data_IF_784834023451
#
_entry.id   IF_784834023451
#
_cell.length_a   1.000
_cell.length_b   1.000
_cell.length_c   1.000
_cell.angle_alpha   90.00
_cell.angle_beta   90.00
_cell.angle_gamma   90.00
#
_symmetry.space_group_name_H-M   'P 1'
#
loop_
_entity.id
_entity.type
_entity.pdbx_description
1 polymer ?
#
# COMPACT_ATOMS: atom_id res chain seq x y z
N UNK A 1 17.42 -25.78 -2.03
CA UNK A 1 16.69 -24.56 -1.50
C UNK A 1 17.91 -23.08 -1.80
N UNK A 2 17.48 -21.94 -2.53
CA UNK A 2 18.29 -20.93 -2.09
C UNK A 2 18.03 -20.16 -1.24
N UNK A 3 19.14 -20.11 -0.24
CA UNK A 3 18.71 -19.01 1.52
C UNK A 3 18.89 -17.37 0.35
N UNK A 4 17.79 -16.77 0.32
CA UNK A 4 17.59 -15.26 0.30
C UNK A 4 18.44 -14.75 1.53
N UNK A 5 19.42 -14.40 0.97
CA UNK A 5 20.55 -13.20 2.25
C UNK A 5 19.76 -11.61 2.70
N UNK A 6 19.36 -11.54 3.81
CA UNK A 6 18.36 -10.53 3.74
C UNK A 6 19.59 -9.30 3.58
N UNK A 7 21.32 -9.19 4.03
CA UNK A 7 22.14 -8.22 3.72
C UNK A 7 22.08 -8.35 2.55
N UNK A 8 21.94 -9.17 1.55
CA UNK A 8 21.78 -8.93 0.28
C UNK A 8 20.90 -8.49 -0.66
N UNK A 9 19.56 -8.60 -0.26
CA UNK A 9 18.48 -8.60 -0.56
C UNK A 9 17.54 -8.02 0.85
N UNK A 10 17.59 -6.92 0.92
CA UNK A 10 16.71 -6.18 1.83
C UNK A 10 15.28 -6.42 2.24
N UNK A 11 14.61 -6.49 2.89
CA UNK A 11 12.70 -6.14 2.58
C UNK A 11 12.35 -5.10 1.66
N UNK A 12 10.93 -5.20 1.25
CA UNK A 12 11.21 -3.77 0.69
C UNK A 12 10.14 -3.06 1.78
N UNK A 13 10.38 -1.62 2.06
CA UNK A 13 9.61 -0.44 2.75
C UNK A 13 8.14 -0.85 2.74
N UNK A 14 7.52 -1.15 1.92
CA UNK A 14 6.14 -1.52 1.52
C UNK A 14 5.88 -2.48 0.59
N UNK A 15 4.79 -3.42 1.23
CA UNK A 15 4.32 -4.13 0.08
C UNK A 15 2.41 -3.75 -0.24
N UNK A 16 2.19 -3.71 -1.13
CA UNK A 16 1.31 -3.44 -1.71
C UNK A 16 0.13 -4.77 -2.35
N UNK A 17 -1.09 -5.31 -1.56
CA UNK A 17 -1.56 -6.34 -2.19
C UNK A 17 -3.11 -6.12 -2.62
N UNK A 18 -4.00 -6.70 -3.65
CA UNK A 18 -5.25 -6.27 -3.64
C UNK A 18 -5.84 -8.04 -3.45
N UNK A 19 -6.50 -7.75 -2.68
CA UNK A 19 -7.66 -9.25 -1.87
C UNK A 19 -8.52 -9.09 -2.65
N UNK A 20 -8.72 -9.24 -3.95
CA UNK A 20 -9.82 -9.80 -5.12
C UNK A 20 -10.27 -10.66 -4.55
N UNK A 21 -9.38 -12.35 -4.95
CA UNK A 21 -10.10 -13.17 -5.01
C UNK A 21 -9.42 -14.51 -3.71
N UNK A 22 -8.34 -13.63 -3.06
CA UNK A 22 -7.81 -14.63 -2.10
C UNK A 22 -7.51 -13.25 -1.39
N UNK A 23 -6.93 -14.09 0.05
CA UNK A 23 -6.73 -13.37 1.20
C UNK A 23 -5.37 -13.19 1.08
N UNK A 24 -4.67 -12.28 1.29
CA UNK A 24 -3.28 -12.34 1.72
C UNK A 24 -2.94 -12.69 3.42
N UNK A 25 -1.68 -13.82 3.22
CA UNK A 25 -1.34 -13.95 4.16
C UNK A 25 -0.19 -12.98 4.92
N UNK A 26 -0.28 -12.62 5.62
CA UNK A 26 0.48 -11.87 5.83
C UNK A 26 1.33 -12.21 6.84
N UNK A 27 1.54 -13.53 7.55
CA UNK A 27 2.67 -14.59 7.98
C UNK A 27 3.96 -14.41 6.82
N UNK A 28 3.84 -14.51 5.63
CA UNK A 28 4.68 -14.60 4.57
C UNK A 28 5.97 -13.26 5.08
N UNK A 29 4.82 -12.14 4.60
CA UNK A 29 5.72 -10.93 4.75
C UNK A 29 5.92 -10.65 6.13
N UNK A 30 5.74 -10.83 7.21
CA UNK A 30 5.91 -10.89 8.40
C UNK A 30 7.74 -11.55 8.63
N UNK A 31 7.47 -13.20 8.01
CA UNK A 31 8.79 -13.70 7.88
C UNK A 31 9.83 -12.80 7.13
N UNK A 32 9.55 -12.10 6.13
CA UNK A 32 10.64 -11.12 5.58
C UNK A 32 10.77 -9.98 5.75
N UNK A 33 9.99 -9.80 7.17
CA UNK A 33 10.31 -8.49 8.02
C UNK A 33 9.76 -7.04 7.50
N UNK A 34 9.19 -7.27 6.45
CA UNK A 34 8.29 -5.83 5.83
C UNK A 34 7.79 -5.11 6.35
N UNK A 35 7.93 -4.12 7.24
CA UNK A 35 7.17 -3.26 8.03
C UNK A 35 5.97 -2.44 7.85
N UNK A 36 5.59 -2.43 6.99
CA UNK A 36 4.61 -1.98 6.22
C UNK A 36 3.84 -2.64 4.96
N UNK A 37 2.29 -3.41 4.79
CA UNK A 37 1.91 -4.08 4.33
C UNK A 37 0.23 -3.43 4.45
N UNK A 38 -0.19 -2.75 2.82
CA UNK A 38 -1.42 -2.18 2.70
C UNK A 38 -2.32 -3.50 1.90
N UNK A 39 -3.50 -3.31 2.59
CA UNK A 39 -4.18 -4.56 1.59
C UNK A 39 -5.30 -3.68 1.22
N UNK A 40 -5.90 -3.87 -0.34
CA UNK A 40 -6.85 -3.42 -0.44
C UNK A 40 -7.88 -4.08 -0.73
N UNK A 41 -9.47 -4.22 0.28
CA UNK A 41 -9.92 -5.32 -0.31
C UNK A 41 -11.74 -4.34 -0.27
N UNK A 42 -12.82 -5.14 -0.48
CA UNK A 42 -13.78 -4.51 -0.78
C UNK A 42 -14.31 -3.13 -0.83
N UNK A 43 -13.32 -1.92 -1.45
CA UNK A 43 -13.24 -0.69 -1.79
C UNK A 43 -12.77 -0.07 -0.46
N UNK A 44 -11.48 -0.64 0.14
CA UNK A 44 -11.43 -0.20 1.56
C UNK A 44 -9.29 -0.81 1.17
N UNK A 45 -9.11 0.56 1.63
CA UNK A 45 -7.35 0.09 2.16
C UNK A 45 -7.00 0.05 3.76
N UNK A 46 -6.93 -1.02 3.81
CA UNK A 46 -6.02 -1.71 5.27
C UNK A 46 -4.67 -1.05 5.57
N UNK A 47 -3.78 -0.41 6.14
CA UNK A 47 -2.37 -0.57 6.45
C UNK A 47 -2.40 -1.46 7.77
N UNK A 48 -1.05 -2.25 7.45
CA UNK A 48 -0.46 -3.18 8.48
C UNK A 48 0.93 -3.16 9.03
N UNK A 49 0.93 -2.56 10.26
CA UNK A 49 2.19 -2.36 10.92
C UNK A 49 2.70 -3.35 11.51
N UNK A 50 4.00 -3.87 11.12
CA UNK A 50 4.89 -4.97 11.41
C UNK A 50 5.82 -4.46 13.18
N UNK A 51 4.78 -5.18 14.04
CA UNK A 51 5.12 -4.48 15.39
C UNK A 51 5.80 -6.34 16.45
N UNK A 52 6.68 -6.25 17.09
CA UNK A 52 7.76 -7.34 17.10
C UNK A 52 7.64 -8.49 16.67
N UNK A 53 6.56 -8.88 15.63
CA UNK A 53 6.90 -10.15 15.00
C UNK A 53 5.47 -10.23 14.32
N UNK A 54 4.05 -9.39 14.47
CA UNK A 54 2.94 -9.66 14.45
C UNK A 54 2.44 -8.28 13.71
N UNK A 55 1.50 -8.25 12.94
CA UNK A 55 0.92 -7.18 11.96
C UNK A 55 -0.30 -6.24 12.70
N UNK A 56 0.07 -5.19 12.76
CA UNK A 56 -1.51 -4.51 14.06
C UNK A 56 -1.75 -3.41 12.40
N UNK A 57 -3.12 -3.39 12.58
CA UNK A 57 -3.91 -2.59 11.61
C UNK A 57 -3.28 -0.70 11.83
N UNK A 58 -2.70 -0.03 11.35
CA UNK A 58 -2.27 1.37 11.31
C UNK A 58 -3.25 2.19 10.88
N UNK A 59 -3.74 3.37 11.58
CA UNK A 59 -4.39 4.76 10.97
C UNK A 59 -3.69 5.48 9.67
N UNK A 60 -2.38 5.30 9.95
CA UNK A 60 -1.19 6.10 9.48
C UNK A 60 -0.08 5.18 8.69
N UNK A 61 0.19 5.37 7.88
CA UNK A 61 1.44 4.71 6.65
C UNK A 61 2.32 5.80 7.51
N UNK A 62 3.34 4.40 7.37
CA UNK A 62 5.33 5.32 7.80
C UNK A 62 6.06 5.21 6.74
N UNK A 63 5.61 5.05 5.48
CA UNK A 63 5.84 4.95 4.19
C UNK A 63 5.86 6.74 3.74
N UNK A 64 4.52 6.71 4.23
CA UNK A 64 3.74 7.98 3.65
C UNK A 64 2.91 8.68 4.85
N UNK A 65 3.66 9.52 5.85
CA UNK A 65 3.04 10.28 7.40
C UNK A 65 2.15 10.86 7.31
N UNK A 66 2.12 11.83 6.04
CA UNK A 66 1.56 13.08 5.73
C UNK A 66 0.38 12.85 4.92
N UNK A 67 0.24 11.57 4.29
CA UNK A 67 -0.96 11.22 2.99
C UNK A 67 -2.11 10.34 3.85
N UNK A 68 -3.10 10.90 3.67
CA UNK A 68 -4.45 10.30 3.87
C UNK A 68 -4.51 9.12 3.02
N UNK A 69 -3.60 8.63 2.55
CA UNK A 69 -3.78 7.14 1.89
C UNK A 69 -4.69 6.12 2.08
N UNK A 70 -5.57 6.01 3.04
CA UNK A 70 -6.19 5.33 3.90
C UNK A 70 -7.94 5.61 3.06
N UNK A 71 -7.62 6.91 2.56
CA UNK A 71 -9.09 7.63 2.09
C UNK A 71 -8.85 8.11 0.46
N UNK A 72 -7.41 8.14 0.08
CA UNK A 72 -7.33 8.61 -1.32
C UNK A 72 -6.94 7.58 -2.46
N UNK A 73 -6.73 6.42 -1.63
CA UNK A 73 -6.59 5.31 -2.35
C UNK A 73 -7.81 4.80 -3.25
N UNK A 74 -8.81 4.22 -2.16
CA UNK A 74 -10.32 3.94 -2.43
C UNK A 74 -10.82 5.01 -3.63
N UNK A 75 -10.65 6.29 -3.16
CA UNK A 75 -11.29 7.25 -3.90
C UNK A 75 -10.61 6.75 -5.60
N UNK A 76 -9.49 7.17 -5.70
CA UNK A 76 -8.77 6.79 -6.91
C UNK A 76 -9.23 5.21 -7.74
N UNK A 77 -9.11 4.65 -7.20
CA UNK A 77 -9.82 3.43 -7.18
C UNK A 77 -11.14 3.00 -8.00
N UNK A 78 -11.87 4.00 -7.15
CA UNK A 78 -12.95 4.21 -7.70
C UNK A 78 -13.21 5.17 -8.96
N UNK A 79 -12.94 6.32 -9.34
CA UNK A 79 -12.63 7.24 -10.15
C UNK A 79 -12.09 6.21 -11.30
N UNK A 80 -10.87 5.61 -11.35
CA UNK A 80 -10.26 5.36 -12.58
C UNK A 80 -11.26 3.91 -12.77
N UNK A 81 -12.48 3.31 -11.88
CA UNK A 81 -13.73 2.30 -12.15
C UNK A 81 -14.66 3.28 -13.07
N UNK A 82 -14.64 4.68 -12.71
CA UNK A 82 -16.40 5.36 -12.94
C UNK A 82 -15.88 5.74 -14.72
N UNK A 83 -14.56 6.42 -14.56
CA UNK A 83 -13.83 7.41 -15.72
C UNK A 83 -12.68 6.66 -16.37
N UNK A 84 -12.45 5.91 -15.87
CA UNK A 84 -11.52 4.87 -17.24
C UNK A 84 -10.09 5.00 -16.31
N UNK A 85 -8.77 4.57 -16.07
CA UNK A 85 -8.03 4.24 -15.73
C UNK A 85 -6.87 5.70 -15.81
N UNK A 86 -6.82 5.78 -17.65
CA UNK A 86 -5.87 6.57 -17.85
C UNK A 86 -6.24 7.91 -17.42
N UNK A 87 -7.57 7.99 -17.33
CA UNK A 87 -8.07 9.66 -17.06
C UNK A 87 -7.80 9.53 -15.51
N UNK A 88 -8.00 8.74 -14.74
CA UNK A 88 -7.88 8.81 -13.55
C UNK A 88 -6.48 9.31 -13.20
N UNK A 89 -4.97 8.70 -13.78
CA UNK A 89 -3.64 8.60 -13.45
C UNK A 89 -3.34 9.86 -14.18
N UNK A 90 -4.22 10.53 -14.90
CA UNK A 90 -3.70 12.27 -15.97
C UNK A 90 -4.41 13.00 -14.78
N UNK A 91 -5.23 13.10 -14.41
CA UNK A 91 -5.70 13.69 -13.12
C UNK A 91 -4.72 14.16 -11.89
N UNK A 92 -4.52 13.31 -11.64
CA UNK A 92 -3.62 12.76 -10.32
C UNK A 92 -2.09 13.43 -10.88
N UNK A 93 -1.66 13.30 -11.76
CA UNK A 93 -0.21 13.65 -12.52
C UNK A 93 -0.84 15.11 -12.48
N UNK A 94 -1.55 15.77 -13.07
CA UNK A 94 -1.38 17.13 -12.74
C UNK A 94 -2.15 17.87 -11.51
N UNK A 95 -2.62 17.31 -10.27
CA UNK A 95 -2.74 17.88 -9.29
C UNK A 95 -1.76 17.66 -8.71
N UNK A 96 -0.64 16.48 -8.64
CA UNK A 96 1.21 16.94 -8.15
C UNK A 96 1.81 17.46 -8.92
N UNK A 97 1.56 18.09 -9.98
CA UNK A 97 2.14 19.01 -10.24
C UNK A 97 1.56 20.41 -10.16
N UNK A 98 0.45 20.55 -9.47
CA UNK A 98 0.12 22.06 -9.39
C UNK A 98 0.45 22.30 -7.80
N UNK A 99 1.03 21.05 -7.36
CA UNK A 99 1.16 21.42 -5.95
C UNK A 99 -0.24 20.76 -5.04
N UNK A 100 -1.46 20.49 -5.55
CA UNK A 100 -2.85 20.66 -4.90
C UNK A 100 -2.51 19.27 -3.75
N UNK A 101 -1.60 18.16 -4.25
CA UNK A 101 -1.10 17.07 -3.19
C UNK A 101 0.28 17.42 -2.95
N UNK A 102 0.42 17.68 -2.27
CA UNK A 102 1.92 18.02 -1.36
C UNK A 102 2.51 16.53 -1.18
N UNK A 103 3.74 15.46 -1.30
CA UNK A 103 4.22 14.80 -1.04
C UNK A 103 5.64 15.07 -0.42
#
# INVERSE_FOLDING_TARGET
>A
LMRMDMDTDPPPDLAIEADVTSKTTLDAYATLKVPEVWIYDNGRLTIHLLQDSDYQPGTTSQVFPNLPITTWVPEWVQAALDHGTSTMLRTLRKQLQAGEIDL
#
